data_IF_130331081926
#
_entry.id   IF_130331081926
#
_cell.length_a   1.000
_cell.length_b   1.000
_cell.length_c   1.000
_cell.angle_alpha   90.00
_cell.angle_beta   90.00
_cell.angle_gamma   90.00
#
_symmetry.space_group_name_H-M   'P 1'
#
loop_
_entity.id
_entity.type
_entity.pdbx_description
1 polymer ?
#
# COMPACT_ATOMS: atom_id res chain seq x y z
N UNK A 1 9.50 -2.13 20.49
CA UNK A 1 8.61 -2.23 19.49
C UNK A 1 9.84 -2.58 18.52
N UNK A 2 10.01 -3.75 17.88
CA UNK A 2 11.78 -4.01 17.13
C UNK A 2 11.52 -3.59 15.65
N UNK A 3 12.86 -2.59 15.77
CA UNK A 3 13.21 -2.36 14.27
C UNK A 3 13.86 -2.90 13.72
N UNK A 4 12.74 -2.99 12.24
CA UNK A 4 13.29 -3.91 11.32
C UNK A 4 14.99 -3.35 11.09
N UNK A 5 15.65 -4.09 11.67
CA UNK A 5 17.51 -4.16 10.99
C UNK A 5 17.61 -4.39 9.61
N UNK A 6 17.89 -3.19 8.74
CA UNK A 6 18.33 -3.24 7.63
C UNK A 6 19.63 -4.60 7.33
N UNK A 7 19.08 -5.43 6.40
CA UNK A 7 20.53 -5.43 5.74
C UNK A 7 21.00 -5.32 5.02
N UNK A 8 22.78 -5.00 4.80
CA UNK A 8 22.97 -4.60 3.53
C UNK A 8 23.10 -3.67 3.14
N UNK A 9 24.65 -2.44 2.99
CA UNK A 9 25.90 -2.95 3.12
C UNK A 9 26.29 -2.76 1.42
N UNK A 10 26.28 -1.83 0.78
CA UNK A 10 27.38 -1.28 -0.60
C UNK A 10 27.61 -1.82 -1.64
N UNK A 11 26.04 -1.54 -2.47
CA UNK A 11 26.40 -1.60 -3.39
C UNK A 11 25.33 -0.93 -4.62
N UNK A 12 26.07 -0.22 -5.56
CA UNK A 12 24.80 0.74 -6.67
C UNK A 12 24.18 -0.39 -7.35
N UNK A 13 23.09 -1.47 -6.83
CA UNK A 13 22.39 -1.82 -7.52
C UNK A 13 20.96 -1.08 -7.78
N UNK A 14 21.12 -0.49 -9.14
CA UNK A 14 19.98 0.07 -9.32
C UNK A 14 19.35 -0.83 -9.84
N UNK A 15 17.98 -0.63 -9.15
CA UNK A 15 16.93 -1.46 -9.92
C UNK A 15 17.13 -2.00 -10.94
N UNK A 16 17.63 -3.21 -11.66
CA UNK A 16 17.98 -3.66 -12.96
C UNK A 16 17.12 -3.79 -13.89
N UNK A 17 15.87 -3.80 -13.62
CA UNK A 17 14.85 -3.67 -14.75
C UNK A 17 14.12 -2.62 -14.84
N UNK A 18 15.02 -1.82 -16.27
CA UNK A 18 13.68 -0.88 -16.55
C UNK A 18 12.09 -1.98 -17.15
N UNK A 19 11.41 -1.43 -16.30
CA UNK A 19 9.74 -2.05 -16.40
C UNK A 19 9.52 -1.70 -17.63
N UNK A 20 9.32 -2.89 -18.62
CA UNK A 20 9.38 -3.07 -19.88
C UNK A 20 7.86 -1.57 -19.94
N UNK A 21 8.38 -0.99 -20.47
CA UNK A 21 7.17 0.33 -20.51
C UNK A 21 6.25 0.19 -21.86
N UNK A 22 5.06 -0.06 -22.02
CA UNK A 22 4.68 -0.08 -23.13
C UNK A 22 4.50 1.29 -23.84
N UNK A 23 4.66 2.29 -23.41
CA UNK A 23 4.62 4.19 -23.53
C UNK A 23 5.73 4.11 -23.70
N UNK A 24 7.02 3.49 -23.81
CA UNK A 24 8.32 3.55 -24.09
C UNK A 24 8.33 2.68 -25.44
N UNK A 25 8.01 1.49 -25.30
CA UNK A 25 8.05 0.10 -27.02
C UNK A 25 7.14 1.36 -28.00
N UNK A 26 6.45 1.77 -27.51
CA UNK A 26 5.28 2.07 -28.57
C UNK A 26 5.80 4.23 -28.86
N UNK A 27 6.96 4.58 -28.09
CA UNK A 27 7.25 5.89 -28.56
C UNK A 27 5.97 7.07 -28.61
N UNK A 28 5.83 6.89 -27.74
CA UNK A 28 4.54 7.63 -27.14
C UNK A 28 5.28 8.72 -27.03
N UNK A 29 4.91 10.20 -27.71
CA UNK A 29 5.88 11.52 -27.62
C UNK A 29 5.16 11.83 -26.10
N UNK A 30 6.31 12.22 -25.38
CA UNK A 30 6.26 13.27 -23.89
C UNK A 30 5.68 14.45 -24.41
N UNK A 31 4.79 14.50 -23.22
CA UNK A 31 4.07 16.23 -23.05
C UNK A 31 5.25 17.32 -22.50
N UNK A 32 4.77 18.13 -23.46
CA UNK A 32 5.77 19.27 -23.25
C UNK A 32 5.63 20.36 -22.11
N UNK A 33 4.55 19.88 -21.08
CA UNK A 33 4.30 20.10 -20.03
C UNK A 33 3.44 19.22 -19.29
N UNK A 34 3.43 19.72 -17.70
CA UNK A 34 3.04 18.40 -17.03
C UNK A 34 1.48 18.49 -17.26
N UNK A 35 0.91 16.72 -16.90
CA UNK A 35 -0.56 17.14 -17.07
C UNK A 35 -0.98 17.30 -15.35
N UNK A 36 -2.33 17.55 -15.05
CA UNK A 36 -2.64 17.78 -13.61
C UNK A 36 -3.13 16.48 -13.54
N UNK A 37 -2.61 16.78 -12.35
CA UNK A 37 -3.16 15.72 -11.34
C UNK A 37 -4.71 15.32 -10.78
N UNK A 38 -4.73 13.92 -10.87
CA UNK A 38 -6.33 13.10 -10.45
C UNK A 38 -7.31 12.92 -11.63
N UNK A 39 -6.29 13.45 -12.99
CA UNK A 39 -7.25 13.48 -14.24
C UNK A 39 -6.89 11.80 -14.65
N UNK A 40 -8.13 11.01 -15.08
CA UNK A 40 -8.20 9.78 -15.34
C UNK A 40 -7.46 9.83 -16.68
N UNK A 41 -6.52 8.35 -17.00
CA UNK A 41 -6.46 8.13 -18.38
C UNK A 41 -7.85 7.48 -19.16
N UNK A 42 -7.71 8.02 -20.43
CA UNK A 42 -9.33 8.09 -21.28
C UNK A 42 -8.79 6.38 -21.93
N UNK A 43 -9.83 6.28 -22.19
CA UNK A 43 -9.60 4.57 -23.08
C UNK A 43 -9.08 4.73 -24.66
N UNK A 44 -9.28 6.08 -24.83
CA UNK A 44 -9.16 6.82 -26.04
C UNK A 44 -7.58 6.91 -26.07
N UNK A 45 -6.70 7.26 -25.21
CA UNK A 45 -5.58 7.68 -25.01
C UNK A 45 -4.20 5.66 -24.64
N UNK A 46 -5.36 5.17 -24.02
CA UNK A 46 -4.81 3.75 -23.82
C UNK A 46 -4.63 2.96 -25.25
N UNK A 47 -5.99 3.06 -25.83
CA UNK A 47 -6.14 2.69 -26.87
C UNK A 47 -5.08 2.66 -28.54
N UNK A 48 -4.61 4.29 -28.37
CA UNK A 48 -3.79 4.79 -28.88
C UNK A 48 -1.73 3.75 -28.64
N UNK A 49 -1.81 3.97 -27.58
CA UNK A 49 -0.73 3.38 -27.57
C UNK A 49 -0.48 2.46 -28.27
N UNK A 50 -1.74 0.95 -28.15
CA UNK A 50 -1.83 -0.09 -28.88
C UNK A 50 -1.73 -0.07 -30.29
N UNK A 51 -2.05 1.19 -30.63
CA UNK A 51 -2.56 1.03 -32.18
C UNK A 51 -4.39 0.65 -32.61
N UNK A 52 -4.87 0.01 -31.44
CA UNK A 52 -6.15 0.07 -32.22
C UNK A 52 -7.11 0.92 -31.44
N UNK A 53 -8.49 0.58 -32.35
CA UNK A 53 -9.34 1.37 -31.84
C UNK A 53 -10.02 0.81 -30.49
N UNK A 54 -10.38 1.86 -29.69
CA UNK A 54 -10.72 1.74 -28.57
C UNK A 54 -12.42 1.20 -28.23
N UNK A 55 -13.03 0.79 -28.83
CA UNK A 55 -13.97 -0.07 -29.40
C UNK A 55 -13.64 -1.27 -29.14
N UNK A 56 -12.73 -2.01 -29.34
CA UNK A 56 -12.28 -3.36 -29.89
C UNK A 56 -11.23 -3.68 -28.55
N UNK A 57 -10.40 -2.91 -27.77
CA UNK A 57 -8.95 -2.93 -26.89
C UNK A 57 -9.34 -3.93 -25.92
N UNK A 58 -10.66 -4.24 -25.55
CA UNK A 58 -10.87 -4.95 -24.71
C UNK A 58 -10.64 -6.13 -24.62
N UNK A 59 -11.57 -6.63 -26.09
CA UNK A 59 -11.00 -8.02 -27.50
C UNK A 59 -9.78 -8.20 -27.59
N UNK A 60 -9.21 -7.44 -28.15
CA UNK A 60 -7.31 -7.70 -28.66
C UNK A 60 -6.61 -7.27 -27.67
N UNK A 61 -6.80 -7.17 -26.49
CA UNK A 61 -5.60 -6.83 -25.60
C UNK A 61 -5.91 -7.65 -24.26
N UNK A 62 -5.06 -8.63 -23.34
CA UNK A 62 -5.62 -8.60 -22.11
C UNK A 62 -5.63 -7.84 -21.03
N UNK A 63 -6.77 -8.12 -20.22
CA UNK A 63 -6.97 -6.60 -18.86
C UNK A 63 -5.77 -6.04 -18.04
N UNK A 64 -4.78 -7.18 -18.44
CA UNK A 64 -3.54 -6.77 -17.08
C UNK A 64 -2.78 -5.77 -18.47
N UNK A 65 -2.39 -6.09 -19.80
CA UNK A 65 -2.02 -5.28 -20.06
C UNK A 65 -2.22 -3.60 -20.58
N UNK A 66 -3.87 -3.68 -20.60
CA UNK A 66 -4.66 -2.40 -20.85
C UNK A 66 -4.35 -1.74 -19.48
N UNK A 67 -4.38 -2.12 -17.98
CA UNK A 67 -4.34 -1.57 -16.74
C UNK A 67 -3.00 -1.15 -16.88
N UNK A 68 -1.89 -1.65 -17.45
CA UNK A 68 -0.22 -1.51 -17.13
C UNK A 68 -0.16 -0.31 -18.09
N UNK A 69 -0.86 -0.27 -19.30
CA UNK A 69 -0.71 0.65 -20.37
C UNK A 69 -1.08 1.98 -19.72
N UNK A 70 -2.37 1.98 -19.47
CA UNK A 70 -2.83 3.40 -18.65
C UNK A 70 -1.72 3.47 -17.28
N UNK A 71 -1.25 2.48 -16.22
CA UNK A 71 0.29 3.02 -15.56
C UNK A 71 0.82 3.64 -16.37
N UNK A 72 1.70 3.27 -17.43
CA UNK A 72 2.95 3.47 -18.27
C UNK A 72 2.73 5.07 -19.03
N UNK A 73 1.29 5.44 -19.05
CA UNK A 73 1.29 6.94 -19.68
C UNK A 73 1.47 7.95 -18.97
N UNK A 74 1.36 7.38 -17.22
CA UNK A 74 2.07 8.69 -16.52
C UNK A 74 3.66 8.70 -16.75
N UNK A 75 4.51 7.92 -17.52
CA UNK A 75 5.72 8.45 -17.57
C UNK A 75 5.80 9.54 -19.07
N UNK A 76 4.70 9.82 -19.51
CA UNK A 76 5.04 10.30 -20.68
C UNK A 76 3.68 11.60 -20.46
N UNK A 77 3.07 11.68 -19.37
CA UNK A 77 2.16 12.69 -19.01
C UNK A 77 3.05 13.98 -17.91
N UNK A 78 3.52 12.87 -17.02
CA UNK A 78 4.30 13.90 -15.69
C UNK A 78 5.96 13.53 -16.51
N UNK A 79 5.80 13.30 -17.65
CA UNK A 79 7.76 13.60 -18.52
C UNK A 79 8.21 14.80 -17.43
N UNK A 80 7.98 15.79 -17.69
CA UNK A 80 8.67 17.32 -17.07
C UNK A 80 8.72 16.94 -15.72
N UNK A 81 8.12 16.54 -14.91
CA UNK A 81 8.38 16.78 -13.35
C UNK A 81 9.11 15.38 -13.08
N UNK A 82 9.36 14.51 -14.04
CA UNK A 82 10.00 12.84 -13.61
C UNK A 82 11.32 13.46 -13.69
N UNK A 83 11.93 14.14 -14.72
CA UNK A 83 12.60 14.73 -15.38
C UNK A 83 13.38 15.66 -13.92
N UNK A 84 12.91 16.34 -13.08
CA UNK A 84 13.22 17.19 -12.35
C UNK A 84 14.25 16.23 -10.77
N UNK A 85 13.97 15.08 -10.57
CA UNK A 85 14.35 14.45 -9.34
C UNK A 85 15.93 13.39 -10.42
N UNK A 86 16.86 13.96 -9.83
CA UNK A 86 18.30 13.43 -9.61
C UNK A 86 18.36 11.79 -8.82
N UNK A 87 19.37 10.81 -9.56
CA UNK A 87 19.45 9.44 -9.22
C UNK A 87 20.05 9.68 -7.33
N UNK A 88 20.61 10.51 -7.21
CA UNK A 88 21.14 10.59 -5.65
C UNK A 88 20.59 11.49 -4.44
N UNK A 89 19.51 12.26 -4.87
CA UNK A 89 18.20 13.03 -4.34
C UNK A 89 17.52 12.48 -3.50
N UNK A 90 17.78 12.69 -1.79
CA UNK A 90 17.28 11.80 -0.83
C UNK A 90 15.99 12.74 -0.68
N UNK A 91 15.08 12.09 -1.37
CA UNK A 91 13.65 12.59 -1.06
C UNK A 91 12.66 12.21 0.41
N UNK A 92 13.52 11.16 1.19
CA UNK A 92 12.84 10.68 2.32
C UNK A 92 13.02 12.24 3.47
N UNK A 93 13.93 12.74 3.65
CA UNK A 93 14.03 14.02 3.84
C UNK A 93 13.51 14.94 4.15
N UNK A 94 12.46 15.20 3.04
CA UNK A 94 11.22 16.06 2.93
C UNK A 94 10.19 15.96 4.52
N UNK A 95 10.18 14.69 4.56
CA UNK A 95 9.02 14.29 5.94
C UNK A 95 9.34 14.93 7.13
N UNK A 96 10.84 14.92 7.56
CA UNK A 96 11.31 15.01 8.69
C UNK A 96 11.58 16.84 8.71
N UNK A 97 12.04 17.64 7.07
CA UNK A 97 12.24 18.55 7.18
C UNK A 97 10.56 19.48 7.31
N UNK A 98 9.16 18.84 6.98
CA UNK A 98 7.95 19.08 6.52
C UNK A 98 7.61 19.18 8.39
N UNK A 99 7.84 18.23 8.96
CA UNK A 99 7.32 17.85 10.65
C UNK A 99 8.50 18.94 11.33
N UNK A 100 9.68 19.35 11.26
CA UNK A 100 10.44 20.01 12.18
C UNK A 100 10.17 21.64 11.69
N UNK A 101 9.63 21.98 10.66
CA UNK A 101 9.21 22.89 10.22
C UNK A 101 7.62 23.43 10.60
N UNK A 102 6.80 22.62 10.94
CA UNK A 102 5.34 23.03 11.46
C UNK A 102 5.39 22.36 13.05
N UNK A 103 6.10 21.55 13.26
CA UNK A 103 6.03 21.26 15.00
C UNK A 103 6.92 22.54 15.64
N UNK A 104 8.15 22.96 15.07
CA UNK A 104 8.94 23.57 15.83
C UNK A 104 9.92 22.44 16.41
N UNK A 105 10.95 23.12 16.85
CA UNK A 105 12.03 22.39 17.46
C UNK A 105 11.72 21.68 18.69
N UNK A 106 10.58 22.72 19.73
CA UNK A 106 10.49 22.09 21.39
C UNK A 106 8.88 21.86 21.18
N UNK A 107 8.36 21.55 19.88
CA UNK A 107 6.73 21.39 19.67
C UNK A 107 5.97 22.44 20.14
N UNK A 108 6.69 23.64 20.27
CA UNK A 108 5.69 24.78 20.64
C UNK A 108 4.49 25.11 19.43
N UNK A 109 4.54 24.47 18.47
CA UNK A 109 3.58 24.65 17.34
C UNK A 109 2.73 23.43 16.66
N UNK A 110 2.72 22.01 17.60
CA UNK A 110 2.08 21.27 17.52
C UNK A 110 0.41 21.15 17.17
N UNK A 111 -0.19 22.12 18.00
CA UNK A 111 -1.75 22.15 17.89
C UNK A 111 -1.98 22.54 16.30
N UNK A 112 -1.01 23.64 15.56
CA UNK A 112 -1.18 24.17 14.43
C UNK A 112 -1.20 23.32 13.18
N UNK A 113 0.24 21.66 13.35
CA UNK A 113 0.48 21.13 13.15
C UNK A 113 -0.38 19.49 12.66
N UNK A 114 -1.46 19.72 13.56
CA UNK A 114 -2.56 19.03 13.56
C UNK A 114 -3.97 19.35 13.09
N UNK A 115 -3.80 20.55 12.14
CA UNK A 115 -4.68 21.02 11.57
C UNK A 115 -4.85 20.77 10.32
N UNK A 116 -5.99 20.06 9.56
CA UNK A 116 -6.05 19.73 7.93
C UNK A 116 -5.62 20.69 7.24
N UNK A 117 -4.99 20.46 6.14
CA UNK A 117 -4.74 21.85 5.04
C UNK A 117 -5.99 21.52 4.71
N UNK A 118 -6.24 23.38 4.18
CA UNK A 118 -7.47 24.05 3.65
C UNK A 118 -7.23 24.03 1.60
N UNK A 119 -8.19 23.08 1.62
CA UNK A 119 -8.36 23.53 -0.24
C UNK A 119 -7.25 22.51 -0.96
N UNK A 120 -6.27 21.04 -0.21
CA UNK A 120 -5.06 20.45 -0.89
C UNK A 120 -5.78 19.37 -2.00
N UNK A 121 -7.25 19.29 -1.91
CA UNK A 121 -7.49 18.55 -3.21
C UNK A 121 -7.25 19.44 -4.14
N UNK A 122 -7.94 20.68 -4.42
CA UNK A 122 -8.09 21.96 -5.42
C UNK A 122 -6.47 22.10 -5.50
N UNK A 123 -5.35 22.33 -4.41
CA UNK A 123 -4.23 22.64 -4.89
C UNK A 123 -3.47 21.99 -5.61
N UNK A 124 -4.12 20.12 -5.18
CA UNK A 124 -3.06 18.74 -5.96
C UNK A 124 -3.23 19.24 -7.57
N UNK A 125 -4.69 19.23 -7.46
CA UNK A 125 -5.29 19.16 -9.34
C UNK A 125 -5.09 20.65 -10.13
N UNK A 126 -5.12 21.73 -9.77
CA UNK A 126 -4.74 23.23 -10.14
C UNK A 126 -3.01 23.56 -10.23
N UNK A 127 -2.64 23.15 -9.30
CA UNK A 127 -0.49 23.20 -9.24
C UNK A 127 -0.01 23.20 -10.26
N UNK A 128 0.35 23.66 -10.85
CA UNK A 128 1.38 23.62 -12.12
C UNK A 128 2.55 22.96 -11.09
N UNK A 129 3.28 22.05 -11.10
CA UNK A 129 4.20 21.28 -10.10
C UNK A 129 5.47 21.59 -10.89
N UNK A 130 6.28 22.17 -10.52
CA UNK A 130 7.79 22.58 -10.69
C UNK A 130 8.94 21.73 -10.44
N UNK A 131 9.07 21.13 -9.65
CA UNK A 131 9.64 19.49 -9.22
C UNK A 131 8.63 18.18 -8.43
N UNK A 132 9.53 17.54 -8.22
CA UNK A 132 9.04 16.32 -7.48
C UNK A 132 9.27 16.83 -5.65
N UNK A 133 10.23 17.57 -5.88
CA UNK A 133 10.69 17.72 -4.73
C UNK A 133 9.47 19.44 -3.76
N UNK A 134 8.79 20.10 -4.52
CA UNK A 134 7.87 20.66 -4.68
C UNK A 134 6.33 19.95 -4.50
N UNK A 135 6.33 18.74 -4.92
CA UNK A 135 5.19 18.37 -5.00
C UNK A 135 5.28 17.10 -3.64
N UNK A 136 6.15 16.47 -3.09
CA UNK A 136 6.50 15.73 -2.03
C UNK A 136 6.06 16.87 -0.49
N UNK A 137 6.61 17.57 -0.97
CA UNK A 137 6.82 18.55 -0.01
C UNK A 137 5.08 18.84 0.51
N UNK A 138 4.26 19.24 -0.62
CA UNK A 138 2.99 19.45 -0.21
C UNK A 138 2.29 18.27 0.30
N UNK A 139 2.39 16.99 -0.77
CA UNK A 139 2.02 15.78 0.04
C UNK A 139 2.63 15.52 1.64
N UNK A 140 3.85 15.56 2.11
CA UNK A 140 3.68 15.79 3.30
C UNK A 140 2.99 16.68 4.21
N UNK A 141 3.08 17.94 4.06
CA UNK A 141 2.18 18.83 4.69
C UNK A 141 0.56 18.11 4.82
N UNK A 142 0.34 17.68 3.40
CA UNK A 142 -0.95 17.04 3.87
C UNK A 142 -1.61 15.74 4.69
N UNK A 143 -0.12 15.05 4.64
CA UNK A 143 -0.73 13.82 5.36
C UNK A 143 0.01 13.56 6.98
N UNK A 144 0.49 15.40 7.39
CA UNK A 144 1.72 15.54 8.88
C UNK A 144 0.11 15.22 9.58
N UNK A 145 -0.78 15.76 9.41
CA UNK A 145 -1.83 16.11 10.36
C UNK A 145 -2.62 14.66 10.69
N UNK A 146 -2.58 13.72 9.95
CA UNK A 146 -3.19 12.20 9.95
C UNK A 146 -2.33 11.22 10.65
N UNK A 147 -0.58 11.43 10.35
CA UNK A 147 -0.01 10.96 10.62
C UNK A 147 0.60 11.09 12.15
N UNK A 148 -0.21 12.42 12.87
CA UNK A 148 0.21 12.72 14.39
C UNK A 148 -1.00 12.41 14.95
N UNK A 149 -1.90 12.24 14.63
CA UNK A 149 -3.11 11.82 14.99
C UNK A 149 -3.58 10.40 14.96
N UNK A 150 -2.72 9.40 14.09
CA UNK A 150 -2.38 8.23 13.97
C UNK A 150 -1.20 7.47 15.09
N UNK A 151 -0.56 8.61 15.52
CA UNK A 151 0.28 8.31 16.46
C UNK A 151 -0.27 8.26 18.15
N UNK A 152 -1.26 9.37 18.14
CA UNK A 152 -2.34 9.48 19.27
C UNK A 152 -3.33 8.05 19.40
N UNK A 153 -3.51 7.65 18.36
CA UNK A 153 -4.32 6.69 18.30
C UNK A 153 -3.46 5.53 18.55
N UNK A 154 -2.66 5.11 18.34
CA UNK A 154 -2.08 4.02 19.00
C UNK A 154 -1.24 3.84 20.13
N UNK A 155 -1.33 5.20 20.81
CA UNK A 155 -1.19 5.70 22.72
C UNK A 155 -2.85 5.12 23.10
N UNK A 156 -3.91 5.24 22.51
CA UNK A 156 -5.50 5.12 22.91
C UNK A 156 -5.64 3.34 22.43
N UNK A 157 -4.75 3.31 21.87
CA UNK A 157 -4.87 1.21 21.31
C UNK A 157 -4.32 0.75 22.59
N UNK A 158 -3.44 0.98 22.78
CA UNK A 158 -1.83 0.36 23.73
C UNK A 158 -2.90 0.58 25.22
N UNK A 159 -3.66 1.85 25.17
CA UNK A 159 -3.68 1.87 26.77
C UNK A 159 -5.49 1.22 26.67
N UNK A 160 -6.38 0.52 25.63
CA UNK A 160 -7.39 0.12 25.79
C UNK A 160 -6.82 -1.53 26.30
N UNK A 161 -5.46 -1.94 25.40
CA UNK A 161 -5.10 -3.15 25.44
C UNK A 161 -4.81 -3.31 26.70
N UNK A 162 -4.16 -2.67 27.45
CA UNK A 162 -3.98 -2.63 28.95
C UNK A 162 -5.41 -2.73 30.01
N UNK A 163 -6.24 -1.85 29.70
CA UNK A 163 -7.00 -1.88 30.39
C UNK A 163 -8.14 -3.39 30.22
N UNK A 164 -7.89 -3.49 29.03
CA UNK A 164 -8.75 -5.01 28.39
C UNK A 164 -8.19 -6.44 29.36
N UNK A 165 -6.84 -6.47 29.41
CA UNK A 165 -5.96 -7.13 29.97
C UNK A 165 -6.54 -7.44 31.79
N UNK A 166 -6.66 -6.02 32.70
CA UNK A 166 -6.84 -5.54 33.41
C UNK A 166 -8.43 -6.51 33.88
N UNK A 167 -9.21 -6.10 32.56
CA UNK A 167 -10.46 -6.87 32.72
C UNK A 167 -10.90 -7.96 32.44
N UNK A 168 -9.85 -8.61 31.98
CA UNK A 168 -9.63 -10.38 31.76
C UNK A 168 -9.20 -10.82 32.77
N UNK A 169 -8.47 -10.37 33.76
CA UNK A 169 -7.78 -11.10 34.89
C UNK A 169 -8.87 -10.69 35.68
N UNK A 170 -10.12 -9.81 35.99
CA UNK A 170 -11.21 -10.18 37.06
C UNK A 170 -10.56 -9.98 37.99
N UNK A 171 -11.85 -9.85 38.95
CA UNK A 171 -11.72 -10.58 40.32
C UNK A 171 -10.68 -11.34 41.02
N UNK A 172 -9.95 -12.19 40.25
CA UNK A 172 -8.88 -12.95 40.59
C UNK A 172 -7.70 -12.31 40.76
N UNK A 173 -7.72 -11.05 40.37
CA UNK A 173 -6.61 -9.92 40.35
C UNK A 173 -6.64 -8.58 41.21
N UNK A 174 -8.22 -7.91 40.97
CA UNK A 174 -8.29 -6.44 41.10
C UNK A 174 -10.16 -6.23 41.82
N UNK A 175 -10.10 -5.73 42.80
CA UNK A 175 -11.41 -5.05 43.89
C UNK A 175 -12.28 -4.83 42.76
N UNK A 176 -13.62 -5.09 42.68
CA UNK A 176 -15.11 -4.84 42.15
C UNK A 176 -15.17 -3.25 41.64
N UNK A 177 -14.66 -2.32 42.04
CA UNK A 177 -14.41 -0.81 42.17
C UNK A 177 -13.79 -0.45 41.38
N UNK A 178 -12.05 -0.99 41.02
CA UNK A 178 -11.36 -1.17 40.11
C UNK A 178 -11.82 -1.41 39.28
N UNK A 179 -12.40 -3.02 38.99
CA UNK A 179 -13.08 -3.56 37.55
C UNK A 179 -13.97 -2.25 36.67
N UNK A 180 -15.08 -1.92 37.71
CA UNK A 180 -15.96 -1.18 37.16
C UNK A 180 -15.78 0.42 36.79
N UNK A 181 -13.95 0.73 37.34
CA UNK A 181 -13.65 2.28 36.95
C UNK A 181 -12.91 2.02 35.29
N UNK A 182 -12.49 0.60 35.19
CA UNK A 182 -11.96 0.25 34.18
C UNK A 182 -12.97 -0.05 32.88
N UNK A 183 -13.90 -0.20 33.30
CA UNK A 183 -14.99 -0.21 32.33
C UNK A 183 -15.70 0.66 31.54
N UNK A 184 -15.77 1.72 32.54
CA UNK A 184 -15.40 3.13 32.13
C UNK A 184 -14.42 3.91 31.61
N UNK A 185 -13.28 3.69 31.51
CA UNK A 185 -12.16 4.12 30.76
C UNK A 185 -12.32 3.38 29.66
N UNK A 186 -12.46 2.12 29.20
CA UNK A 186 -12.82 1.48 28.59
C UNK A 186 -13.71 2.06 27.39
N UNK A 187 -14.53 2.94 27.57
CA UNK A 187 -15.57 3.27 26.92
C UNK A 187 -14.99 4.74 26.15
N UNK A 188 -14.58 5.01 27.26
CA UNK A 188 -13.90 6.75 26.97
C UNK A 188 -12.90 6.17 26.18
N UNK A 189 -11.78 5.56 26.21
CA UNK A 189 -10.39 5.62 25.39
C UNK A 189 -11.09 4.82 23.98
N UNK A 190 -12.25 4.09 24.01
CA UNK A 190 -12.95 3.52 22.58
C UNK A 190 -13.60 4.52 21.56
N UNK A 191 -14.05 5.73 22.40
CA UNK A 191 -14.53 6.96 22.00
C UNK A 191 -13.29 7.65 21.37
N UNK A 192 -12.15 7.90 21.96
CA UNK A 192 -10.98 9.17 21.50
C UNK A 192 -10.28 8.11 20.23
N UNK A 193 -10.66 7.04 20.01
CA UNK A 193 -9.99 6.31 19.12
C UNK A 193 -10.57 6.10 18.17
N UNK A 194 -12.18 6.06 18.19
CA UNK A 194 -13.28 6.45 16.72
C UNK A 194 -12.86 8.05 16.81
N UNK A 195 -12.95 9.32 16.91
CA UNK A 195 -12.90 10.36 17.12
C UNK A 195 -11.38 10.52 16.21
N UNK A 196 -10.32 9.70 16.60
CA UNK A 196 -9.13 9.74 16.13
C UNK A 196 -9.62 9.03 14.32
N UNK A 197 -10.23 8.66 14.63
CA UNK A 197 -10.26 7.49 12.77
C UNK A 197 -10.75 8.29 12.18
N UNK A 198 -12.47 8.97 12.70
CA UNK A 198 -12.90 9.84 11.99
C UNK A 198 -12.16 11.26 11.57
N UNK A 199 -11.79 11.63 12.04
CA UNK A 199 -10.33 13.00 11.94
C UNK A 199 -9.24 12.21 10.83
N UNK A 200 -8.92 11.36 10.52
CA UNK A 200 -7.93 10.65 9.45
C UNK A 200 -8.84 10.26 8.34
N UNK A 201 -10.26 9.41 8.42
CA UNK A 201 -10.87 9.66 7.20
C UNK A 201 -11.21 11.07 6.87
N UNK A 202 -11.38 12.10 7.33
CA UNK A 202 -12.09 13.30 7.07
C UNK A 202 -11.06 13.75 6.26
N UNK A 203 -9.54 14.06 6.49
CA UNK A 203 -8.38 14.54 5.65
C UNK A 203 -8.75 13.53 4.77
N UNK A 204 -8.61 12.27 4.32
CA UNK A 204 -8.46 11.55 3.35
C UNK A 204 -9.54 12.37 2.50
N UNK A 205 -11.28 12.34 2.29
CA UNK A 205 -11.90 12.32 2.00
C UNK A 205 -11.73 13.87 1.21
N UNK A 206 -11.25 15.32 2.24
CA UNK A 206 -10.76 16.13 1.90
C UNK A 206 -9.69 16.43 0.89
N UNK A 207 -8.72 15.85 1.38
CA UNK A 207 -7.52 16.83 0.84
C UNK A 207 -7.11 14.94 -0.95
N UNK A 208 -7.71 14.04 -0.69
CA UNK A 208 -7.37 13.26 -1.74
C UNK A 208 -8.41 12.69 -2.18
N UNK A 209 -8.07 12.21 -3.71
CA UNK A 209 -9.03 11.34 -4.72
C UNK A 209 -7.87 9.74 -5.18
N UNK A 210 -8.68 8.88 -5.58
CA UNK A 210 -7.73 7.40 -5.89
C UNK A 210 -6.94 7.92 -6.87
N UNK A 211 -7.31 8.76 -7.78
CA UNK A 211 -7.02 9.50 -9.43
C UNK A 211 -5.55 10.00 -8.83
N UNK A 212 -5.83 11.07 -8.00
CA UNK A 212 -4.71 11.47 -6.92
C UNK A 212 -3.33 10.89 -6.54
N UNK A 213 -3.81 10.07 -5.63
CA UNK A 213 -2.64 9.33 -4.97
C UNK A 213 -2.34 7.97 -6.29
N UNK A 214 -3.01 8.00 -6.98
CA UNK A 214 -2.64 6.85 -8.02
C UNK A 214 -1.58 7.61 -8.76
N UNK A 215 -1.91 9.04 -9.40
CA UNK A 215 -0.55 10.11 -10.02
C UNK A 215 0.77 9.78 -9.00
N UNK A 216 0.48 10.49 -7.81
CA UNK A 216 1.35 10.62 -6.91
C UNK A 216 2.22 9.33 -6.92
N UNK A 217 1.58 8.18 -6.40
CA UNK A 217 2.13 7.18 -6.34
C UNK A 217 3.43 6.28 -7.74
N UNK A 218 2.19 7.08 -8.73
CA UNK A 218 2.87 6.26 -9.94
C UNK A 218 4.29 7.52 -10.84
N UNK A 219 3.73 8.38 -10.02
CA UNK A 219 4.96 9.22 -10.43
C UNK A 219 6.61 8.85 -9.78
N UNK A 220 6.23 8.94 -8.54
CA UNK A 220 7.31 7.91 -7.53
C UNK A 220 7.69 6.75 -8.27
N UNK A 221 6.84 6.22 -8.54
CA UNK A 221 7.46 4.59 -9.06
C UNK A 221 8.36 4.87 -10.26
N UNK A 222 7.95 5.83 -11.29
CA UNK A 222 8.47 5.94 -12.68
C UNK A 222 9.65 6.33 -12.00
N UNK A 223 10.03 7.57 -10.96
CA UNK A 223 11.27 8.04 -10.49
C UNK A 223 12.16 7.10 -9.46
N UNK A 224 11.01 5.84 -8.84
CA UNK A 224 12.11 5.19 -8.16
C UNK A 224 13.03 4.04 -9.25
N UNK A 225 12.86 3.70 -10.41
CA UNK A 225 13.58 2.90 -11.34
C UNK A 225 14.96 3.56 -11.25
N UNK A 226 15.52 5.06 -11.21
CA UNK A 226 16.53 5.53 -11.00
C UNK A 226 16.94 6.18 -9.77
N UNK A 227 16.20 6.40 -8.42
CA UNK A 227 16.29 6.61 -7.23
C UNK A 227 15.46 5.92 -6.47
N UNK A 228 16.15 5.14 -5.53
CA UNK A 228 15.39 4.04 -4.83
C UNK A 228 15.13 4.73 -3.24
N UNK A 229 15.32 6.27 -3.05
CA UNK A 229 14.31 6.89 -2.25
C UNK A 229 13.03 7.09 -2.74
N UNK A 230 12.74 7.81 -4.10
CA UNK A 230 11.39 7.81 -4.50
C UNK A 230 10.80 6.45 -4.68
N UNK A 231 11.42 5.33 -5.17
CA UNK A 231 10.68 4.08 -4.87
C UNK A 231 10.04 3.78 -3.04
N UNK A 232 10.76 4.12 -2.47
CA UNK A 232 10.10 3.51 -1.25
C UNK A 232 8.96 4.99 -0.89
N UNK A 233 8.96 5.79 -1.28
CA UNK A 233 7.73 6.91 -1.10
C UNK A 233 7.22 6.96 -1.83
N UNK A 234 7.06 5.72 -3.49
CA UNK A 234 5.70 5.42 -3.95
C UNK A 234 5.24 4.28 -3.06
N UNK A 235 5.68 3.56 -2.36
CA UNK A 235 5.00 2.60 -1.11
C UNK A 235 4.42 3.04 -0.21
N UNK A 236 5.42 4.04 0.66
CA UNK A 236 4.67 5.30 1.82
C UNK A 236 3.40 5.55 1.20
N UNK A 237 3.16 6.18 0.08
CA UNK A 237 2.11 6.58 -0.52
C UNK A 237 1.07 5.55 -0.51
N UNK A 238 1.26 4.28 -1.50
CA UNK A 238 0.06 3.21 -1.19
C UNK A 238 -0.53 2.81 0.41
N UNK A 239 0.53 3.02 1.37
CA UNK A 239 0.14 2.43 3.09
C UNK A 239 -0.68 3.69 3.12
N UNK A 240 -0.24 5.08 2.59
CA UNK A 240 -1.23 5.99 3.40
C UNK A 240 -2.31 6.09 2.86
N UNK A 241 -2.58 6.14 1.63
CA UNK A 241 -4.34 5.79 1.11
C UNK A 241 -4.80 5.14 2.17
N UNK A 242 -4.35 3.31 3.11
CA UNK A 242 -4.81 2.32 3.55
C UNK A 242 -5.15 3.56 5.03
N UNK A 243 -4.27 4.13 5.35
CA UNK A 243 -4.16 5.14 6.57
C UNK A 243 -5.55 6.05 6.45
N UNK A 244 -5.51 7.07 5.25
CA UNK A 244 -6.50 7.95 5.17
C UNK A 244 -7.79 7.49 4.27
N UNK A 245 -8.06 5.82 4.57
CA UNK A 245 -9.42 5.07 4.26
C UNK A 245 -10.00 5.76 2.48
N UNK A 246 -8.61 6.08 1.92
CA UNK A 246 -8.93 6.09 0.40
C UNK A 246 -8.83 4.98 -0.38
N UNK A 247 -10.07 4.48 -1.51
CA UNK A 247 -10.21 3.22 -1.59
C UNK A 247 -9.42 2.76 -2.54
N UNK A 248 -9.09 1.51 -2.91
CA UNK A 248 -7.96 1.07 -3.77
C UNK A 248 -8.96 0.82 -5.32
N UNK A 249 -8.94 1.24 -5.77
CA UNK A 249 -9.22 0.69 -7.87
C UNK A 249 -8.41 -0.78 -8.49
N UNK A 250 -8.82 -1.16 -9.13
CA UNK A 250 -7.78 -1.78 -10.41
C UNK A 250 -6.48 -1.43 -10.49
N UNK A 251 -6.38 -0.49 -10.88
CA UNK A 251 -5.10 0.37 -11.07
C UNK A 251 -4.01 0.36 -10.06
N UNK A 252 -4.89 0.71 -8.99
CA UNK A 252 -4.28 1.33 -7.80
C UNK A 252 -3.50 -0.22 -7.06
N UNK A 253 -4.31 -1.81 -7.52
CA UNK A 253 -4.11 -2.90 -6.85
C UNK A 253 -2.92 -3.30 -7.88
N UNK A 254 -3.30 -2.96 -9.53
CA UNK A 254 -1.78 -3.26 -9.94
C UNK A 254 -0.72 -2.63 -9.97
N UNK A 255 -0.76 -1.07 -9.68
CA UNK A 255 0.35 -0.42 -9.15
C UNK A 255 1.08 -0.82 -8.19
N UNK A 256 0.40 -1.19 -7.08
CA UNK A 256 0.95 -2.35 -5.83
C UNK A 256 1.79 -3.33 -6.08
N UNK A 257 0.88 -4.07 -6.92
CA UNK A 257 2.08 -5.24 -7.53
C UNK A 257 3.12 -5.25 -8.42
N UNK A 258 3.28 -4.06 -9.26
CA UNK A 258 4.12 -3.37 -10.00
C UNK A 258 5.69 -2.96 -9.16
N UNK A 259 5.06 -1.59 -8.08
CA UNK A 259 6.21 -1.75 -6.86
C UNK A 259 6.63 -2.57 -6.00
N UNK A 260 5.50 -3.46 -5.57
CA UNK A 260 6.15 -4.87 -4.35
C UNK A 260 7.08 -5.57 -5.30
N UNK A 261 6.32 -6.12 -6.05
CA UNK A 261 7.34 -7.47 -7.38
C UNK A 261 7.84 -7.49 -8.11
N UNK A 262 7.96 -5.74 -8.77
CA UNK A 262 8.66 -5.52 -9.71
C UNK A 262 7.59 -6.24 -11.04
N UNK A 263 6.30 -6.26 -11.14
CA UNK A 263 5.87 -6.72 -12.33
C UNK A 263 5.95 -5.60 -13.46
N UNK A 264 5.94 -6.62 -14.52
CA UNK A 264 5.69 -6.17 -15.94
C UNK A 264 4.27 -6.40 -16.49
N UNK A 265 3.72 -5.67 -17.70
CA UNK A 265 2.67 -6.02 -18.29
C UNK A 265 1.96 -7.21 -17.93
N UNK A 266 2.99 -8.48 -18.71
CA UNK A 266 2.82 -9.84 -18.66
C UNK A 266 3.06 -10.66 -17.18
N UNK A 267 3.67 -10.09 -16.17
CA UNK A 267 3.78 -10.73 -14.68
C UNK A 267 2.97 -10.43 -14.22
N UNK A 268 2.74 -11.44 -13.12
CA UNK A 268 1.29 -11.83 -12.42
C UNK A 268 2.27 -12.13 -10.95
N UNK A 269 3.02 -11.73 -9.96
CA UNK A 269 3.14 -12.16 -8.39
C UNK A 269 2.34 -12.64 -7.72
N UNK A 270 1.01 -12.05 -8.36
CA UNK A 270 -0.05 -12.99 -6.64
C UNK A 270 -0.49 -14.37 -7.28
N UNK A 271 0.04 -14.52 -8.72
CA UNK A 271 0.01 -16.30 -8.60
C UNK A 271 1.39 -17.20 -8.23
N UNK A 272 2.29 -16.42 -7.72
CA UNK A 272 3.61 -16.50 -7.41
C UNK A 272 3.36 -16.75 -5.45
N UNK A 273 2.49 -15.79 -4.68
CA UNK A 273 2.74 -16.01 -3.56
C UNK A 273 1.39 -16.77 -3.28
N UNK A 274 0.16 -17.12 -3.99
CA UNK A 274 -0.62 -18.37 -3.81
C UNK A 274 0.04 -19.81 -3.74
N UNK A 275 1.42 -19.79 -3.51
CA UNK A 275 2.37 -20.95 -3.91
C UNK A 275 3.47 -21.39 -2.42
N UNK A 276 2.52 -21.21 -1.68
CA UNK A 276 3.26 -22.43 -0.35
C UNK A 276 2.57 -22.90 0.20
N UNK A 277 2.05 -24.45 1.10
CA UNK A 277 3.18 -25.40 1.35
C UNK A 277 2.95 -26.52 1.06
N UNK A 278 4.11 -27.67 1.65
CA UNK A 278 3.93 -28.86 3.15
C UNK A 278 5.15 -29.48 3.21
N UNK A 279 5.85 -29.55 4.47
CA UNK A 279 6.56 -30.70 4.85
C UNK A 279 6.95 -31.70 5.69
N UNK A 280 7.08 -32.86 4.42
CA UNK A 280 7.52 -34.12 5.34
C UNK A 280 8.98 -34.41 4.96
N UNK A 281 9.35 -33.61 3.96
CA UNK A 281 11.05 -33.62 3.61
C UNK A 281 11.87 -32.51 3.65
N UNK A 282 11.07 -31.45 4.82
CA UNK A 282 11.83 -30.49 4.89
C UNK A 282 12.25 -28.91 4.28
N UNK A 283 11.33 -29.70 2.62
CA UNK A 283 12.19 -28.97 1.70
C UNK A 283 11.09 -28.03 0.92
N UNK A 284 11.35 -26.79 0.77
CA UNK A 284 10.63 -26.15 -0.18
C UNK A 284 11.87 -25.69 -1.44
N UNK A 285 11.95 -26.50 -2.73
CA UNK A 285 12.42 -26.13 -3.89
C UNK A 285 11.74 -25.38 -4.65
N UNK A 286 11.46 -24.34 -5.32
CA UNK A 286 10.91 -23.64 -5.48
C UNK A 286 9.85 -23.91 -7.08
N UNK A 287 8.45 -24.94 -6.49
CA UNK A 287 8.99 -25.83 -7.48
C UNK A 287 8.69 -25.68 -8.89
N UNK A 288 10.02 -26.49 -9.84
CA UNK A 288 9.52 -26.55 -11.05
C UNK A 288 8.66 -27.01 -11.94
N UNK A 289 7.85 -27.71 -11.10
CA UNK A 289 6.41 -28.64 -11.60
C UNK A 289 5.16 -27.93 -11.55
N UNK A 290 4.55 -28.88 -12.15
CA UNK A 290 2.96 -28.60 -12.19
C UNK A 290 2.42 -28.56 -10.58
N UNK A 291 1.23 -27.75 -10.63
CA UNK A 291 0.33 -27.16 -9.68
C UNK A 291 -0.38 -27.99 -8.88
N UNK A 292 -1.08 -28.95 -9.48
CA UNK A 292 -2.14 -30.07 -9.15
C UNK A 292 -1.36 -31.04 -7.64
N UNK A 293 0.15 -31.64 -8.16
CA UNK A 293 0.91 -31.99 -7.25
C UNK A 293 1.62 -31.23 -5.84
N UNK A 294 1.54 -30.20 -6.37
CA UNK A 294 1.72 -29.03 -5.00
C UNK A 294 0.95 -28.99 -3.72
N UNK A 295 -0.38 -28.90 -3.81
CA UNK A 295 -1.53 -29.04 -3.07
C UNK A 295 -1.68 -30.10 -2.34
N UNK A 296 -1.54 -31.22 -2.87
CA UNK A 296 -2.09 -32.70 -2.31
C UNK A 296 -0.78 -33.23 -1.37
N UNK A 297 0.51 -32.53 -1.01
CA UNK A 297 1.65 -32.51 -0.15
C UNK A 297 1.15 -31.58 1.01
N UNK A 298 -0.04 -30.45 0.62
CA UNK A 298 -0.54 -29.19 1.47
C UNK A 298 -1.61 -30.10 2.70
N UNK A 299 -1.99 -30.90 2.33
CA UNK A 299 -3.12 -31.30 3.25
C UNK A 299 -2.36 -32.87 4.27
N UNK A 300 -1.24 -33.51 3.61
CA UNK A 300 -0.88 -34.55 3.88
C UNK A 300 -0.34 -34.15 5.90
N UNK A 301 0.45 -32.86 5.65
CA UNK A 301 0.88 -32.40 7.30
C UNK A 301 0.07 -32.00 7.92
N UNK A 302 -0.94 -31.29 7.36
CA UNK A 302 -2.26 -30.52 8.47
C UNK A 302 -2.57 -31.56 9.52
N UNK A 303 -2.32 -32.63 8.87
CA UNK A 303 -3.83 -34.29 8.74
C UNK A 303 -2.16 -34.40 10.35
N UNK A 304 -1.00 -34.63 9.89
CA UNK A 304 0.04 -35.51 10.65
C UNK A 304 0.00 -34.56 11.91
N UNK A 305 -0.15 -32.64 12.12
CA UNK A 305 0.27 -32.35 13.64
C UNK A 305 -1.18 -31.95 14.26
N UNK A 306 -2.41 -32.14 13.80
CA UNK A 306 -3.56 -32.26 14.61
C UNK A 306 -3.86 -33.87 15.19
N UNK A 307 -3.18 -34.77 14.79
CA UNK A 307 -3.44 -36.11 14.75
C UNK A 307 -5.11 -36.44 14.19
N UNK A 308 -4.91 -36.05 12.72
CA UNK A 308 -6.24 -36.38 12.08
C UNK A 308 -6.32 -37.07 11.18
N UNK A 309 -7.54 -37.97 10.63
CA UNK A 309 -7.23 -39.22 9.64
C UNK A 309 -7.17 -38.41 8.33
N UNK A 310 -6.27 -38.97 7.67
CA UNK A 310 -6.86 -38.13 5.57
C UNK A 310 -7.66 -39.92 5.14
N UNK A 311 -8.28 -39.53 4.34
CA UNK A 311 -9.12 -40.54 2.94
C UNK A 311 -7.97 -40.69 2.13
N UNK A 312 -7.63 -41.76 1.76
CA UNK A 312 -6.98 -41.66 0.40
C UNK A 312 -5.39 -40.43 0.29
N UNK A 313 -5.59 -39.84 1.65
CA UNK A 313 -3.95 -38.98 1.40
C UNK A 313 -4.72 -37.47 0.61
N UNK A 314 -5.75 -36.95 1.00
CA UNK A 314 -6.30 -35.82 -0.32
C UNK A 314 -7.29 -35.37 0.38
N UNK A 315 -7.81 -35.64 1.71
CA UNK A 315 -9.04 -35.49 2.35
C UNK A 315 -9.10 -35.17 3.86
N UNK A 316 -9.46 -34.16 4.72
CA UNK A 316 -9.41 -34.44 6.01
C UNK A 316 -10.77 -34.45 6.26
N UNK A 317 -10.92 -35.71 7.52
CA UNK A 317 -12.56 -36.34 7.67
C UNK A 317 -12.57 -35.67 9.44
N UNK A 318 -13.09 -34.54 9.66
CA UNK A 318 -13.56 -34.31 11.23
C UNK A 318 -14.88 -34.01 11.05
N UNK A 319 -15.76 -34.45 11.65
CA UNK A 319 -17.62 -34.32 11.97
C UNK A 319 -17.59 -32.64 12.63
N UNK A 320 -16.49 -32.14 12.80
CA UNK A 320 -17.07 -30.65 13.07
C UNK A 320 -16.06 -29.06 13.03
N UNK A 321 -15.55 -29.54 11.75
CA UNK A 321 -14.99 -28.48 10.95
C UNK A 321 -15.92 -27.57 10.58
N UNK A 322 -14.72 -25.96 10.32
CA UNK A 322 -15.50 -24.97 9.68
C UNK A 322 -15.77 -24.80 8.05
N UNK A 323 -16.68 -24.71 7.42
CA UNK A 323 -16.75 -25.20 6.05
C UNK A 323 -15.75 -24.49 4.92
N UNK A 324 -15.50 -23.02 5.00
CA UNK A 324 -14.56 -22.58 4.14
C UNK A 324 -12.85 -23.17 3.89
N UNK A 325 -12.81 -23.81 4.93
CA UNK A 325 -11.54 -24.76 5.24
C UNK A 325 -11.77 -25.90 4.09
N UNK A 326 -13.15 -26.60 4.22
CA UNK A 326 -13.13 -27.79 3.97
C UNK A 326 -12.50 -29.50 3.70
N UNK A 327 -11.83 -28.54 2.72
CA UNK A 327 -11.52 -29.78 1.67
C UNK A 327 -12.82 -30.60 1.88
N UNK A 328 -14.45 -30.13 1.98
CA UNK A 328 -15.63 -30.76 2.14
C UNK A 328 -16.58 -29.68 1.57
N UNK A 329 -17.70 -30.23 1.55
CA UNK A 329 -18.55 -29.82 1.12
C UNK A 329 -19.64 -28.90 1.42
N UNK A 330 -19.16 -27.51 1.40
CA UNK A 330 -19.90 -26.14 1.37
C UNK A 330 -19.31 -25.22 0.18
#
# INVERSE_FOLDING_TARGET
MRRFASPLGGGSHFLLRCVASAAVVHNVPHAKSSAQLGTPVTKEEVAKVFNTPAAILAQVRRPAEVLFAELDLARVRFAPLIATLGAEEDVTKIATEVKAAKTGKDGSAATAARKPVADAKQKFKNTAWKSIKELVTFYEEVMLPARLVHLDYSVHELNSFHIKDDLKRGLSAFKQDHLDKQKVELVKVQKQMQDCQEFIKSIGTTAFDTAICNDIANILRVCGERNPYAHRLAMQVLEDMNLVRVPFNEVTTKMLQAIVFNDGAFDDSALMFTLVEYPERGEVSVSREPVDRIADDTLKIISARHQTPLDDGVKLHQNDTQPCLQRSLE
#
